data_IF_466223277827
#
_entry.id   IF_466223277827
#
_cell.length_a   1.000
_cell.length_b   1.000
_cell.length_c   1.000
_cell.angle_alpha   90.00
_cell.angle_beta   90.00
_cell.angle_gamma   90.00
#
_symmetry.space_group_name_H-M   'P 1'
#
loop_
_entity.id
_entity.type
_entity.pdbx_description
1 polymer ?
#
# COMPACT_ATOMS: atom_id res chain seq x y z
N UNK A 1 -0.90 -15.93 32.22
CA UNK A 1 -2.64 -15.93 31.34
C UNK A 1 -1.97 -14.32 30.30
N UNK A 2 -1.76 -14.39 29.34
CA UNK A 2 -1.20 -12.34 28.96
C UNK A 2 -2.18 -12.42 27.93
N UNK A 3 -3.09 -11.26 27.92
CA UNK A 3 -3.90 -10.28 27.06
C UNK A 3 -3.23 -9.26 26.06
N UNK A 4 -3.97 -9.30 25.23
CA UNK A 4 -3.39 -8.32 24.30
C UNK A 4 -4.25 -7.83 23.47
N UNK A 5 -4.71 -6.41 23.24
CA UNK A 5 -5.53 -6.08 22.30
C UNK A 5 -5.64 -6.29 20.75
N UNK A 6 -6.41 -6.55 20.22
CA UNK A 6 -6.60 -7.07 18.79
C UNK A 6 -6.09 -5.57 17.70
N UNK A 7 -4.60 -6.02 17.46
CA UNK A 7 -4.31 -4.78 16.42
C UNK A 7 -5.04 -4.38 15.54
N UNK A 8 -5.80 -3.67 15.68
CA UNK A 8 -6.50 -2.83 14.19
C UNK A 8 -5.57 -1.74 14.05
N UNK A 9 -5.51 -0.55 12.83
CA UNK A 9 -6.11 -1.68 11.57
C UNK A 9 -4.87 -3.41 11.06
N UNK A 10 -5.04 -4.45 10.73
CA UNK A 10 -4.89 -5.36 10.64
C UNK A 10 -3.74 -5.11 8.75
N UNK A 11 -4.08 -4.14 8.25
CA UNK A 11 -3.27 -3.73 6.58
C UNK A 11 -3.05 -2.02 7.21
N UNK A 12 -1.60 -2.22 6.80
CA UNK A 12 -0.83 -0.68 7.31
C UNK A 12 -1.09 -0.10 5.93
N UNK A 13 -0.68 -0.42 4.91
CA UNK A 13 -0.95 0.71 3.83
C UNK A 13 -2.04 0.15 2.89
N UNK A 14 -1.89 -1.44 2.29
CA UNK A 14 -2.43 -1.66 0.79
C UNK A 14 -2.51 -3.16 0.95
N UNK A 15 -3.22 -3.51 0.30
CA UNK A 15 -3.26 -4.88 -0.32
C UNK A 15 -3.33 -5.09 -1.77
N UNK A 16 -2.35 -5.75 -1.94
CA UNK A 16 -2.00 -6.70 -3.34
C UNK A 16 -3.00 -7.48 -3.72
N UNK A 17 -3.83 -7.46 -4.50
CA UNK A 17 -4.74 -9.26 -5.17
C UNK A 17 -4.33 -9.89 -6.03
N UNK A 18 -4.10 -11.25 -6.00
CA UNK A 18 -3.99 -11.92 -7.21
C UNK A 18 -5.72 -11.77 -7.65
N UNK A 19 -5.49 -12.46 -8.89
CA UNK A 19 -7.03 -12.64 -9.85
C UNK A 19 -7.54 -13.54 -9.14
N UNK A 20 -7.01 -15.05 -8.72
CA UNK A 20 -7.54 -15.87 -8.01
C UNK A 20 -7.85 -16.28 -6.76
N UNK A 21 -6.89 -14.97 -5.97
CA UNK A 21 -6.91 -14.96 -4.97
C UNK A 21 -8.55 -15.35 -4.26
N UNK A 22 -8.33 -16.33 -2.52
CA UNK A 22 -9.77 -16.63 -1.94
C UNK A 22 -10.24 -15.67 -1.40
N UNK A 23 -10.53 -14.39 -1.64
CA UNK A 23 -10.88 -13.50 -0.85
C UNK A 23 -10.97 -12.20 -1.70
N UNK A 24 -12.42 -12.10 -2.55
CA UNK A 24 -12.20 -11.03 -3.88
C UNK A 24 -12.12 -9.59 -3.02
N UNK A 25 -12.04 -8.67 -3.88
CA UNK A 25 -11.67 -6.88 -3.20
C UNK A 25 -13.13 -6.49 -2.84
N UNK A 26 -14.43 -7.14 -3.04
CA UNK A 26 -15.60 -6.36 -2.63
C UNK A 26 -15.55 -6.72 -0.86
N UNK A 27 -14.41 -8.30 -0.42
CA UNK A 27 -15.39 -8.79 0.08
C UNK A 27 -14.36 -7.88 1.58
N UNK A 28 -12.77 -7.97 1.09
CA UNK A 28 -11.86 -7.11 1.46
C UNK A 28 -12.19 -5.51 1.46
N UNK A 29 -12.69 -4.85 1.26
CA UNK A 29 -13.22 -3.47 1.56
C UNK A 29 -14.40 -3.53 2.17
N UNK A 30 -14.88 -4.18 2.07
CA UNK A 30 -15.89 -4.37 3.41
C UNK A 30 -15.54 -4.66 4.83
N UNK A 31 -14.80 -5.49 4.89
CA UNK A 31 -13.76 -5.49 6.08
C UNK A 31 -13.30 -4.74 6.85
N UNK A 32 -11.95 -3.82 5.17
CA UNK A 32 -11.20 -2.39 5.69
C UNK A 32 -12.45 -1.43 6.34
N UNK A 33 -13.10 -1.40 5.74
CA UNK A 33 -14.42 -0.03 5.78
C UNK A 33 -14.80 -0.30 7.41
N UNK A 34 -15.15 -1.40 7.81
CA UNK A 34 -15.58 -1.13 8.84
C UNK A 34 -14.56 -1.42 10.48
N UNK A 35 -13.28 -2.03 9.91
CA UNK A 35 -12.50 -2.23 10.57
C UNK A 35 -11.46 -0.74 11.11
N UNK A 36 -11.73 -0.20 10.16
CA UNK A 36 -10.79 1.44 10.25
C UNK A 36 -11.87 2.51 9.52
N UNK A 37 -11.47 3.76 10.70
CA UNK A 37 -11.79 4.81 9.55
C UNK A 37 -11.54 5.94 8.74
N UNK A 38 -10.02 4.93 8.38
CA UNK A 38 -9.50 5.68 7.35
C UNK A 38 -9.92 5.08 5.66
N UNK A 39 -10.23 6.11 4.62
CA UNK A 39 -10.55 5.85 3.06
C UNK A 39 -9.53 4.70 2.69
N UNK A 40 -10.21 3.86 2.39
CA UNK A 40 -8.91 3.02 1.36
C UNK A 40 -9.83 3.45 -0.26
N UNK A 41 -8.83 3.65 -1.28
CA UNK A 41 -8.75 3.68 -2.59
C UNK A 41 -8.85 2.46 -3.28
N UNK A 42 -9.95 2.30 -4.46
CA UNK A 42 -9.31 0.81 -5.04
C UNK A 42 -9.10 0.96 -6.42
N UNK A 43 -8.12 0.39 -7.02
CA UNK A 43 -7.34 0.78 -8.18
C UNK A 43 -7.62 -1.50 -9.15
N UNK A 44 -8.59 -0.76 -9.94
CA UNK A 44 -8.54 -2.31 -10.49
C UNK A 44 -7.21 -2.60 -11.62
N UNK A 45 -7.07 -3.36 -11.86
CA UNK A 45 -5.85 -3.83 -12.56
C UNK A 45 -5.95 -5.08 -13.54
N UNK A 46 -6.34 -4.60 -14.83
CA UNK A 46 -5.89 -5.53 -15.87
C UNK A 46 -4.84 -6.00 -16.67
N UNK A 47 -4.34 -7.53 -15.46
CA UNK A 47 -3.48 -7.91 -15.74
C UNK A 47 -3.70 -9.44 -15.13
N UNK A 48 -2.68 -10.30 -15.86
CA UNK A 48 -3.25 -12.18 -15.80
C UNK A 48 -2.94 -12.90 -14.36
N UNK A 49 -2.03 -12.13 -13.71
CA UNK A 49 -1.69 -12.69 -12.31
C UNK A 49 -2.35 -11.73 -11.23
N UNK A 50 -2.86 -10.19 -11.07
CA UNK A 50 -2.80 -9.34 -10.18
C UNK A 50 -4.23 -8.80 -10.78
N UNK A 51 -5.47 -8.68 -10.23
CA UNK A 51 -6.75 -7.99 -10.59
C UNK A 51 -7.17 -7.11 -9.98
N UNK A 52 -6.54 -6.70 -8.45
CA UNK A 52 -6.79 -5.37 -7.92
C UNK A 52 -5.80 -4.55 -6.80
N UNK A 53 -5.65 -3.88 -6.96
CA UNK A 53 -4.83 -2.71 -5.79
C UNK A 53 -5.81 -2.51 -4.86
N UNK A 54 -5.86 -2.33 -3.19
CA UNK A 54 -6.47 -1.87 -2.39
C UNK A 54 -4.91 -0.70 -1.73
N UNK A 55 -5.58 0.71 -1.41
CA UNK A 55 -4.32 1.33 -1.21
C UNK A 55 -5.39 2.26 -0.21
N UNK A 56 -4.16 3.00 0.89
CA UNK A 56 -5.17 3.97 1.92
C UNK A 56 -5.00 5.55 0.81
N UNK A 57 -5.87 5.65 1.10
CA UNK A 57 -6.29 6.80 0.05
C UNK A 57 -4.36 8.40 0.14
N UNK A 58 -4.05 8.28 1.71
CA UNK A 58 -2.96 9.00 1.93
C UNK A 58 -1.86 8.70 1.83
N UNK A 59 -1.53 7.53 1.08
CA UNK A 59 -0.15 6.78 0.41
C UNK A 59 -0.43 7.31 -1.14
N UNK A 60 -1.51 7.94 -1.58
CA UNK A 60 -1.49 8.23 -2.79
C UNK A 60 -1.43 9.68 -2.99
N UNK A 61 -1.32 10.29 -1.39
CA UNK A 61 -0.75 11.72 -2.12
C UNK A 61 1.16 11.83 -1.96
N UNK A 62 1.35 10.82 -2.16
CA UNK A 62 3.05 10.38 -1.78
C UNK A 62 3.76 10.19 -3.04
N UNK A 63 3.03 8.94 -3.47
CA UNK A 63 2.94 8.09 -4.18
C UNK A 63 1.94 8.23 -5.51
N UNK A 64 2.32 8.82 -6.39
CA UNK A 64 0.95 8.59 -7.50
C UNK A 64 0.46 7.39 -8.01
N UNK A 65 -0.81 7.81 -8.54
CA UNK A 65 -1.23 6.59 -8.69
C UNK A 65 -0.74 5.43 -9.43
N UNK A 66 -0.07 6.21 -11.02
CA UNK A 66 0.21 5.41 -12.02
C UNK A 66 1.96 4.73 -11.52
N UNK A 67 2.72 5.81 -10.79
CA UNK A 67 4.05 5.62 -10.34
C UNK A 67 3.55 3.70 -9.63
N UNK A 68 2.61 4.23 -8.61
CA UNK A 68 2.27 2.88 -7.56
C UNK A 68 1.80 1.71 -8.45
N UNK A 69 0.86 2.04 -9.72
CA UNK A 69 0.46 0.48 -10.32
C UNK A 69 1.78 0.26 -11.47
N UNK A 70 2.64 0.71 -11.77
CA UNK A 70 3.84 0.42 -12.72
C UNK A 70 4.79 -0.34 -11.60
N UNK A 71 4.54 0.29 -10.07
CA UNK A 71 6.07 -0.46 -8.99
C UNK A 71 5.19 -1.64 -8.71
N UNK A 72 3.41 -1.85 -8.93
CA UNK A 72 3.07 -3.34 -8.24
C UNK A 72 3.18 -3.95 -9.59
N UNK A 73 3.18 -3.83 -10.75
CA UNK A 73 3.69 -4.55 -12.27
C UNK A 73 5.05 -5.09 -12.15
N UNK A 74 6.10 -4.31 -12.36
CA UNK A 74 7.20 -4.15 -12.27
C UNK A 74 7.61 -4.99 -11.27
N UNK A 75 7.37 -5.03 -9.87
CA UNK A 75 8.04 -5.34 -9.18
C UNK A 75 7.75 -6.49 -7.66
N UNK A 76 6.06 -6.63 -7.70
CA UNK A 76 5.53 -7.02 -7.22
C UNK A 76 5.09 -8.15 -7.84
N UNK A 77 4.54 -7.95 -9.27
CA UNK A 77 3.90 -9.11 -9.57
C UNK A 77 4.99 -10.41 -10.42
N UNK A 78 6.30 -9.86 -10.65
CA UNK A 78 7.07 -11.47 -10.81
C UNK A 78 7.22 -12.21 -9.42
N UNK A 79 7.12 -11.91 -8.43
CA UNK A 79 7.30 -12.66 -7.01
C UNK A 79 5.78 -12.95 -6.67
N UNK A 80 4.39 -12.63 -7.14
CA UNK A 80 3.08 -13.09 -6.35
C UNK A 80 2.59 -13.85 -7.13
N UNK A 81 2.41 -15.18 -6.88
CA UNK A 81 0.73 -15.97 -7.56
C UNK A 81 -0.58 -15.33 -7.45
N UNK A 82 -1.34 -15.91 -8.74
CA UNK A 82 -2.64 -15.40 -9.13
C UNK A 82 -3.68 -15.76 -7.39
N UNK A 83 -3.28 -16.37 -6.60
CA UNK A 83 -3.83 -17.37 -5.83
C UNK A 83 -3.68 -16.44 -4.23
N UNK A 84 -2.72 -15.37 -4.35
CA UNK A 84 -2.20 -14.75 -3.63
C UNK A 84 -2.78 -13.53 -3.00
N UNK A 85 -2.86 -13.02 -2.05
CA UNK A 85 -2.99 -11.55 -1.18
C UNK A 85 -1.64 -10.86 -0.69
N UNK A 86 -0.98 -10.36 -0.85
CA UNK A 86 0.27 -9.59 -0.16
C UNK A 86 -0.51 -8.10 0.52
N UNK A 87 0.33 -7.37 1.49
CA UNK A 87 0.25 -7.18 2.36
C UNK A 87 1.26 -5.93 1.53
N UNK A 88 0.94 -4.89 1.21
CA UNK A 88 1.80 -3.64 1.06
C UNK A 88 2.47 -2.77 2.37
N UNK A 89 3.34 -2.45 2.77
CA UNK A 89 3.50 -1.29 3.15
C UNK A 89 4.67 -0.32 2.55
N UNK A 90 4.48 0.85 3.11
CA UNK A 90 5.50 1.60 2.16
C UNK A 90 6.16 2.57 3.52
N UNK A 91 7.24 2.65 3.33
CA UNK A 91 8.32 3.20 4.48
C UNK A 91 8.52 4.68 3.39
N UNK A 92 8.88 5.43 4.01
CA UNK A 92 9.17 6.58 3.64
C UNK A 92 9.86 7.53 4.39
N UNK A 93 11.25 7.76 4.03
CA UNK A 93 12.34 8.66 4.67
C UNK A 93 12.29 9.89 4.53
N UNK A 94 12.74 11.31 4.79
CA UNK A 94 12.98 12.42 4.42
C UNK A 94 14.36 12.91 5.05
N UNK A 95 15.47 12.55 3.95
CA UNK A 95 16.82 13.26 4.83
C UNK A 95 16.97 14.48 3.70
N UNK A 96 16.98 15.36 5.21
CA UNK A 96 17.35 16.92 5.30
C UNK A 96 19.00 17.64 5.26
N UNK A 97 19.33 17.90 4.17
CA UNK A 97 21.27 17.76 4.52
C UNK A 97 21.30 19.85 4.25
N UNK A 98 21.34 20.36 5.90
CA UNK A 98 21.59 21.79 5.36
C UNK A 98 23.00 22.17 4.99
N UNK A 99 23.49 22.69 3.93
CA UNK A 99 24.16 23.32 3.84
C UNK A 99 25.11 24.73 3.64
N UNK A 100 25.61 25.28 5.02
CA UNK A 100 25.95 26.40 5.18
C UNK A 100 26.72 27.27 4.58
N UNK A 101 26.67 27.39 3.74
CA UNK A 101 27.09 28.78 2.44
C UNK A 101 27.13 30.02 3.13
N UNK A 102 27.82 30.07 4.47
CA UNK A 102 28.07 31.70 5.33
C UNK A 102 28.94 32.00 4.33
N UNK A 103 28.85 32.86 3.59
CA UNK A 103 29.81 34.11 2.88
C UNK A 103 30.69 34.99 4.12
N UNK A 104 32.02 34.78 3.86
CA UNK A 104 32.71 35.40 4.88
C UNK A 104 32.89 36.74 4.92
N UNK A 105 32.36 37.11 6.30
CA UNK A 105 32.12 38.64 6.29
C UNK A 105 33.64 38.72 6.29
N UNK A 106 34.01 40.13 5.64
CA UNK A 106 35.12 40.82 5.48
C UNK A 106 34.97 42.13 6.23
#
# INVERSE_FOLDING_TARGET
>A
MRIRPFPVPLVQDGLVLGRQAAVGCYALRKALHLLTAHPFVHIEMDDEIISDLIVRESVLLRCPRDWLVSFVLEQIKPLMKADEILQLAIETEVVLTVSSDRPAAT
#
